data_IF_493095872921
#
_entry.id   IF_493095872921
#
_cell.length_a   1.000
_cell.length_b   1.000
_cell.length_c   1.000
_cell.angle_alpha   90.00
_cell.angle_beta   90.00
_cell.angle_gamma   90.00
#
_symmetry.space_group_name_H-M   'P 1'
#
loop_
_entity.id
_entity.type
_entity.pdbx_description
1 polymer ?
#
# COMPACT_ATOMS: atom_id res chain seq x y z
N UNK A 1 0.89 1.57 13.51
CA UNK A 1 1.76 2.39 13.53
C UNK A 1 2.87 1.95 13.87
N UNK A 2 4.31 2.25 13.20
CA UNK A 2 5.51 1.51 13.55
C UNK A 2 5.93 2.06 15.15
N UNK A 3 6.88 1.46 15.67
CA UNK A 3 7.09 1.64 16.54
C UNK A 3 8.94 1.65 16.90
N UNK A 4 9.61 2.51 17.89
CA UNK A 4 11.19 2.34 18.08
C UNK A 4 11.75 3.02 18.91
N UNK A 5 12.91 2.89 19.10
CA UNK A 5 13.42 3.52 19.71
C UNK A 5 14.79 4.49 19.28
N UNK A 6 14.98 5.49 19.75
CA UNK A 6 16.08 6.28 19.45
C UNK A 6 17.02 6.56 20.60
N UNK A 7 18.58 6.20 20.86
CA UNK A 7 19.12 6.07 21.98
C UNK A 7 20.34 6.18 21.79
N UNK A 8 21.31 6.69 22.68
CA UNK A 8 22.52 6.56 22.40
C UNK A 8 22.85 5.23 23.93
N UNK A 9 24.12 4.96 23.04
CA UNK A 9 24.97 3.71 23.68
C UNK A 9 26.19 4.75 24.63
N UNK A 10 26.23 4.23 25.52
CA UNK A 10 27.69 4.61 26.52
C UNK A 10 28.12 3.80 27.35
N UNK A 11 28.97 2.82 26.69
CA UNK A 11 29.23 1.59 27.38
C UNK A 11 28.15 0.80 28.15
N UNK A 12 27.90 0.33 29.20
CA UNK A 12 26.73 0.01 29.64
C UNK A 12 25.34 0.97 30.47
N UNK A 13 25.57 2.26 29.88
CA UNK A 13 24.41 3.42 30.12
C UNK A 13 23.95 3.53 28.57
N UNK A 14 22.43 3.23 28.96
CA UNK A 14 21.30 3.78 28.16
C UNK A 14 20.83 4.94 28.09
N UNK A 15 20.63 5.49 27.22
CA UNK A 15 19.81 6.53 27.40
C UNK A 15 18.39 7.10 26.30
N UNK A 16 18.08 7.46 26.37
CA UNK A 16 16.82 7.16 24.66
C UNK A 16 15.44 8.02 24.57
N UNK A 17 14.50 7.65 24.02
CA UNK A 17 13.66 7.93 23.85
C UNK A 17 12.63 6.96 22.84
N UNK A 18 11.60 6.78 23.69
CA UNK A 18 10.74 5.81 22.65
C UNK A 18 9.84 6.44 21.48
N UNK A 19 9.57 5.82 20.82
CA UNK A 19 9.17 6.58 19.66
C UNK A 19 7.85 5.79 19.13
N UNK A 20 6.44 6.53 19.53
CA UNK A 20 4.75 5.83 19.40
C UNK A 20 4.26 5.73 17.58
N UNK A 21 4.81 6.50 17.00
CA UNK A 21 4.08 6.10 15.47
C UNK A 21 5.70 7.05 14.67
N UNK A 22 5.23 6.65 13.34
CA UNK A 22 6.12 6.73 11.99
C UNK A 22 7.56 6.74 12.04
N UNK A 23 8.26 6.06 12.56
CA UNK A 23 9.65 5.76 12.82
C UNK A 23 10.52 5.03 11.71
N UNK A 24 9.29 5.08 10.65
CA UNK A 24 10.95 4.31 9.10
C UNK A 24 11.24 6.02 9.01
N UNK A 25 12.51 6.07 8.22
CA UNK A 25 13.65 6.21 7.48
C UNK A 25 12.99 7.67 7.08
N UNK A 26 11.66 6.99 6.26
CA UNK A 26 11.10 8.70 5.70
C UNK A 26 10.78 9.66 6.65
N UNK A 27 10.13 8.95 7.92
CA UNK A 27 9.06 9.38 9.24
C UNK A 27 10.04 10.21 9.98
N UNK A 28 10.30 9.68 11.28
CA UNK A 28 10.93 10.37 12.40
C UNK A 28 12.54 10.26 12.04
N UNK A 29 12.71 9.29 11.31
CA UNK A 29 14.10 8.40 11.32
C UNK A 29 14.39 9.66 10.26
N UNK A 30 13.97 10.28 9.56
CA UNK A 30 14.58 11.23 9.17
C UNK A 30 15.33 12.54 9.75
N UNK A 31 14.44 12.63 10.66
CA UNK A 31 14.03 13.87 11.75
C UNK A 31 15.68 13.59 12.24
N UNK A 32 15.90 12.22 13.34
CA UNK A 32 16.62 11.57 13.65
C UNK A 32 18.22 12.28 12.95
N UNK A 33 18.08 11.46 11.61
CA UNK A 33 19.25 11.41 10.73
C UNK A 33 19.74 12.90 10.19
N UNK A 34 18.42 14.03 10.36
CA UNK A 34 19.03 15.26 10.29
C UNK A 34 20.03 16.23 11.30
N UNK A 35 18.58 15.89 12.76
CA UNK A 35 19.39 16.14 14.09
C UNK A 35 20.97 15.88 13.80
N UNK A 36 21.11 14.44 13.53
CA UNK A 36 22.65 13.76 13.73
C UNK A 36 23.44 14.33 12.46
N UNK A 37 23.25 15.29 11.38
CA UNK A 37 24.03 15.87 10.37
C UNK A 37 23.98 17.08 10.91
N UNK A 38 22.97 17.83 11.97
CA UNK A 38 23.32 19.08 12.34
C UNK A 38 24.39 19.00 13.68
N UNK A 39 24.23 18.01 14.15
CA UNK A 39 25.19 17.89 15.87
C UNK A 39 24.06 18.31 16.74
N UNK A 40 22.94 18.06 16.69
CA UNK A 40 21.60 18.67 17.08
C UNK A 40 21.16 17.22 17.74
N UNK A 41 21.71 15.88 17.55
CA UNK A 41 21.06 14.66 18.19
C UNK A 41 20.68 14.44 19.63
N UNK A 42 21.33 15.28 20.50
CA UNK A 42 21.07 15.10 21.71
C UNK A 42 19.40 16.47 21.99
N UNK A 43 19.49 16.81 21.71
CA UNK A 43 18.33 18.32 21.59
C UNK A 43 17.52 17.15 20.96
N UNK A 44 17.57 16.60 19.50
CA UNK A 44 16.61 16.16 19.28
C UNK A 44 16.10 15.35 20.65
N UNK A 45 16.72 14.27 20.86
CA UNK A 45 16.24 13.10 21.25
C UNK A 45 15.66 13.67 22.95
N UNK A 46 16.02 14.79 23.48
CA UNK A 46 15.28 15.04 24.69
C UNK A 46 14.24 15.69 24.03
N UNK A 47 14.03 16.10 23.14
CA UNK A 47 12.74 16.68 22.51
C UNK A 47 11.50 15.81 22.30
N UNK A 48 12.04 14.64 22.01
CA UNK A 48 11.17 13.24 21.97
C UNK A 48 11.28 12.60 23.02
N UNK A 49 11.87 12.94 24.58
CA UNK A 49 11.48 12.56 25.42
C UNK A 49 10.75 13.58 26.57
N UNK A 50 10.56 14.46 26.18
CA UNK A 50 9.41 15.49 26.66
C UNK A 50 7.85 15.26 25.86
N UNK A 51 7.69 14.58 24.89
CA UNK A 51 6.26 14.19 24.60
C UNK A 51 6.18 12.99 24.79
N UNK A 52 6.82 12.25 25.76
CA UNK A 52 6.61 10.96 26.66
C UNK A 52 5.77 11.02 27.62
N UNK A 53 4.90 10.64 28.45
CA UNK A 53 4.62 10.80 30.03
C UNK A 53 5.54 9.97 30.91
N UNK A 54 5.55 10.92 32.35
CA UNK A 54 6.53 10.85 33.49
C UNK A 54 6.59 9.27 33.52
N UNK A 55 5.74 8.39 33.65
CA UNK A 55 5.71 6.51 33.69
C UNK A 55 6.66 5.67 32.69
N UNK A 56 6.51 6.35 31.59
CA UNK A 56 7.35 5.73 30.60
C UNK A 56 8.55 6.26 30.26
N UNK A 57 9.40 7.31 30.70
CA UNK A 57 10.36 7.93 30.78
C UNK A 57 11.00 6.69 32.28
N UNK A 58 10.30 6.76 33.62
CA UNK A 58 11.04 6.22 34.52
C UNK A 58 11.17 4.60 34.25
N UNK A 59 10.06 3.99 33.42
CA UNK A 59 10.38 2.87 33.19
C UNK A 59 11.32 2.62 31.80
N UNK A 60 11.64 3.41 31.34
CA UNK A 60 12.77 3.86 29.80
C UNK A 60 14.17 3.41 30.82
N UNK A 61 14.04 4.59 31.88
CA UNK A 61 15.54 4.78 32.07
C UNK A 61 16.00 3.32 32.85
N UNK A 62 15.09 3.20 33.55
CA UNK A 62 15.12 2.29 34.65
C UNK A 62 15.26 1.02 33.99
N UNK A 63 14.82 0.15 32.53
CA UNK A 63 14.49 -0.60 32.14
C UNK A 63 15.28 -1.18 30.42
N UNK A 64 15.83 0.09 30.09
CA UNK A 64 15.75 0.17 28.80
C UNK A 64 17.31 -0.56 28.41
N UNK A 65 17.13 -1.91 27.77
CA UNK A 65 18.10 -2.72 27.37
C UNK A 65 18.10 -2.74 25.53
N UNK A 66 19.49 -3.36 25.09
CA UNK A 66 19.75 -3.58 23.62
C UNK A 66 18.54 -4.29 23.05
N UNK A 67 18.15 -5.28 23.78
CA UNK A 67 17.24 -6.46 23.32
C UNK A 67 15.75 -6.06 22.63
N UNK A 68 15.61 -5.17 23.42
CA UNK A 68 14.54 -3.73 23.44
C UNK A 68 13.94 -3.18 21.48
N UNK A 69 15.57 -3.24 20.85
CA UNK A 69 15.53 -2.68 19.50
C UNK A 69 16.96 -3.08 18.71
N UNK A 70 17.34 -4.26 19.28
CA UNK A 70 18.59 -5.16 18.51
C UNK A 70 18.45 -6.22 18.86
N UNK A 71 18.92 -7.32 18.03
CA UNK A 71 19.35 -8.79 18.45
C UNK A 71 20.74 -9.03 18.60
N UNK A 72 21.13 -9.30 19.73
CA UNK A 72 22.10 -9.66 20.49
C UNK A 72 22.64 -10.91 20.76
N UNK A 73 23.69 -11.41 21.09
CA UNK A 73 24.09 -12.91 22.13
C UNK A 73 23.21 -13.12 23.24
N UNK A 74 22.60 -12.16 23.58
CA UNK A 74 21.79 -12.56 24.95
C UNK A 74 20.34 -12.50 24.78
N UNK A 75 19.65 -12.68 23.33
CA UNK A 75 18.52 -12.77 22.77
C UNK A 75 18.26 -13.61 23.27
N UNK A 76 16.97 -14.46 23.27
CA UNK A 76 16.25 -15.40 22.81
C UNK A 76 15.23 -15.89 21.51
N UNK A 77 15.56 -16.89 21.06
CA UNK A 77 15.22 -17.20 19.70
C UNK A 77 14.22 -16.31 19.24
N UNK A 78 12.84 -16.31 20.17
CA UNK A 78 11.85 -15.31 19.58
C UNK A 78 11.75 -14.30 20.59
N UNK A 79 12.81 -13.46 20.82
CA UNK A 79 12.83 -12.03 21.62
C UNK A 79 11.95 -11.42 20.49
N UNK A 80 11.30 -10.22 21.66
CA UNK A 80 10.19 -9.35 20.71
C UNK A 80 10.50 -8.15 20.65
N UNK A 81 11.49 -7.49 19.58
CA UNK A 81 12.33 -6.26 19.47
C UNK A 81 11.20 -5.45 18.47
N UNK A 82 11.70 -4.18 18.91
CA UNK A 82 10.82 -3.45 18.04
C UNK A 82 11.35 -3.23 16.76
N UNK A 83 10.54 -2.47 15.98
CA UNK A 83 10.60 -2.65 14.77
C UNK A 83 11.36 -1.38 13.97
N UNK A 84 11.83 -0.60 14.62
CA UNK A 84 13.18 0.05 14.50
C UNK A 84 14.01 0.72 15.71
N UNK A 85 15.27 0.72 15.79
CA UNK A 85 16.26 1.07 16.60
C UNK A 85 17.32 1.67 15.74
N UNK A 86 16.92 3.55 16.68
CA UNK A 86 18.59 4.12 16.11
C UNK A 86 19.10 4.41 17.05
N UNK A 87 20.58 4.16 16.92
CA UNK A 87 21.74 3.59 17.57
C UNK A 87 22.39 4.72 17.74
N UNK A 88 22.35 5.78 18.77
CA UNK A 88 24.29 6.40 18.90
C UNK A 88 24.96 5.80 19.45
N UNK A 89 26.15 5.81 18.72
CA UNK A 89 27.20 5.15 19.12
C UNK A 89 28.82 5.59 18.75
N UNK A 90 29.00 6.72 19.76
CA UNK A 90 30.48 7.20 19.08
C UNK A 90 29.89 8.34 17.92
N UNK A 91 30.37 8.64 16.96
CA UNK A 91 30.20 9.46 16.30
C UNK A 91 29.36 8.79 14.72
N UNK A 92 28.62 7.61 15.39
CA UNK A 92 27.59 6.56 14.18
C UNK A 92 26.22 7.03 14.60
N UNK A 93 25.79 6.44 13.88
CA UNK A 93 24.46 6.59 14.10
C UNK A 93 24.14 5.00 13.25
N UNK A 94 23.49 4.26 14.28
CA UNK A 94 23.04 2.42 13.76
C UNK A 94 21.59 2.66 13.39
N UNK A 95 20.97 2.18 12.44
CA UNK A 95 19.91 1.90 12.43
C UNK A 95 19.23 0.86 12.15
N UNK A 96 18.69 -0.17 13.37
CA UNK A 96 18.27 -1.82 12.91
C UNK A 96 16.75 -1.75 12.88
N UNK A 97 16.69 -2.67 11.64
CA UNK A 97 15.44 -2.78 11.44
C UNK A 97 14.75 -4.50 12.08
N UNK A 98 13.61 -4.63 12.23
CA UNK A 98 13.52 -5.84 12.97
C UNK A 98 14.24 -6.48 13.88
N UNK A 99 15.41 -6.08 14.60
CA UNK A 99 16.60 -5.97 15.37
C UNK A 99 17.43 -6.55 14.40
N UNK A 100 18.02 -6.45 13.52
CA UNK A 100 18.79 -6.56 12.34
C UNK A 100 19.44 -5.31 12.14
N UNK A 101 21.01 -4.94 12.01
CA UNK A 101 21.14 -3.87 11.53
C UNK A 101 21.43 -3.74 10.10
N UNK A 102 20.25 -2.35 9.47
CA UNK A 102 19.71 -2.68 8.63
C UNK A 102 21.07 -1.45 8.04
N UNK A 103 21.19 0.40 8.05
CA UNK A 103 22.45 0.94 7.70
C UNK A 103 23.10 1.16 8.83
N UNK A 104 24.35 1.68 8.56
CA UNK A 104 25.08 2.68 9.41
C UNK A 104 25.65 4.16 8.70
N UNK A 105 25.32 5.18 9.52
CA UNK A 105 25.49 6.24 9.13
C UNK A 105 26.74 7.34 9.71
N UNK A 106 27.44 7.50 8.77
CA UNK A 106 28.70 8.69 9.45
C UNK A 106 28.32 10.30 9.48
N UNK A 107 29.13 10.73 9.83
CA UNK A 107 28.58 12.60 9.87
C UNK A 107 28.69 13.20 8.20
N UNK A 108 30.11 12.10 7.91
CA UNK A 108 29.81 12.78 6.14
C UNK A 108 29.03 12.29 5.69
N UNK A 109 28.21 11.15 5.67
CA UNK A 109 27.42 10.36 5.03
C UNK A 109 25.91 11.27 5.70
N UNK A 110 25.65 11.64 6.04
CA UNK A 110 24.51 11.92 7.33
C UNK A 110 23.22 12.97 6.35
N UNK A 111 24.26 13.67 5.42
CA UNK A 111 22.93 14.54 4.34
C UNK A 111 22.61 13.98 3.43
N UNK A 112 23.66 12.63 2.80
CA UNK A 112 22.90 12.23 1.44
C UNK A 112 22.11 11.24 1.97
N UNK A 113 22.02 10.59 3.16
CA UNK A 113 20.95 9.83 3.73
C UNK A 113 19.66 10.66 4.16
N UNK A 114 20.25 12.13 4.61
CA UNK A 114 18.52 13.21 4.37
C UNK A 114 17.69 12.76 2.70
N UNK A 115 18.52 13.36 2.08
CA UNK A 115 18.73 13.58 0.61
C UNK A 115 17.66 12.17 0.40
N UNK A 116 18.26 11.00 0.82
CA UNK A 116 17.67 9.73 0.12
C UNK A 116 16.31 9.32 1.20
N UNK A 117 16.34 9.78 2.05
CA UNK A 117 14.98 9.70 2.74
C UNK A 117 14.10 10.52 2.56
N UNK A 118 13.76 11.49 1.74
CA UNK A 118 13.33 13.04 1.30
C UNK A 118 13.01 12.44 -0.13
N UNK A 119 13.46 11.43 -0.23
CA UNK A 119 13.36 11.11 -1.72
C UNK A 119 13.50 9.74 -1.73
N UNK A 120 12.51 8.70 -0.54
CA UNK A 120 11.67 7.44 -0.91
C UNK A 120 11.43 6.68 -2.02
N UNK A 121 10.61 7.44 -2.65
CA UNK A 121 10.12 7.30 -3.86
C UNK A 121 11.01 7.07 -4.77
N UNK A 122 11.90 7.60 -5.03
CA UNK A 122 12.70 7.28 -6.04
C UNK A 122 13.35 5.74 -5.77
N UNK A 123 14.26 5.66 -4.55
CA UNK A 123 13.83 4.14 -4.22
C UNK A 123 13.05 2.86 -4.36
N UNK A 124 11.91 3.28 -4.01
CA UNK A 124 10.39 2.17 -4.22
C UNK A 124 10.63 2.12 -5.81
N UNK A 125 10.08 3.23 -6.36
CA UNK A 125 9.82 3.22 -7.75
C UNK A 125 11.09 2.68 -8.50
N UNK A 126 11.73 2.91 -8.23
CA UNK A 126 13.44 2.16 -9.13
C UNK A 126 14.16 0.93 -8.77
N UNK A 127 14.74 1.08 -7.34
CA UNK A 127 15.26 -0.26 -6.66
C UNK A 127 15.05 -0.98 -6.05
N UNK A 128 13.24 -1.60 -5.32
CA UNK A 128 12.21 -1.96 -4.94
C UNK A 128 11.18 -2.74 -5.98
N UNK A 129 10.69 -1.74 -6.74
CA UNK A 129 9.96 -2.15 -7.60
C UNK A 129 10.73 -3.21 -9.07
N UNK A 130 9.37 -4.32 -9.23
CA UNK A 130 9.29 -5.39 -9.76
C UNK A 130 8.37 -5.27 -11.38
N UNK A 131 8.89 -5.15 -12.60
CA UNK A 131 8.59 -4.65 -13.56
C UNK A 131 7.79 -6.50 -13.91
N UNK A 132 8.95 -7.39 -13.90
CA UNK A 132 8.70 -8.82 -13.86
C UNK A 132 7.03 -9.01 -12.87
N UNK A 133 6.98 -8.40 -11.82
CA UNK A 133 6.36 -8.87 -10.38
C UNK A 133 4.67 -8.36 -10.58
N UNK A 134 5.09 -6.91 -11.22
CA UNK A 134 3.93 -5.94 -10.95
C UNK A 134 3.98 -4.95 -9.62
N UNK A 135 4.60 -5.34 -8.59
CA UNK A 135 4.72 -4.69 -7.16
C UNK A 135 5.96 -4.57 -6.93
N UNK A 136 5.97 -4.17 -5.83
CA UNK A 136 7.24 -3.91 -4.61
C UNK A 136 7.61 -5.41 -3.86
N UNK A 137 8.86 -4.90 -3.91
CA UNK A 137 9.48 -6.64 -3.43
C UNK A 137 10.22 -6.02 -1.78
N UNK A 138 9.75 -5.72 -1.18
CA UNK A 138 10.02 -5.22 0.19
C UNK A 138 11.25 -6.04 0.73
N UNK A 139 10.96 -7.53 0.37
CA UNK A 139 11.79 -8.55 0.84
C UNK A 139 13.30 -7.96 0.73
N UNK A 140 13.59 -7.59 -0.99
CA UNK A 140 14.72 -6.96 -1.05
C UNK A 140 15.81 -5.47 -0.07
N UNK A 141 14.78 -4.77 0.72
CA UNK A 141 14.73 -3.94 0.89
C UNK A 141 16.28 -3.99 1.87
N UNK A 142 16.19 -4.69 2.22
CA UNK A 142 17.99 -4.35 3.13
C UNK A 142 19.35 -4.59 2.38
N UNK A 143 18.78 -5.26 1.08
CA UNK A 143 20.12 -5.57 0.50
C UNK A 143 20.37 -4.25 -0.90
N UNK A 144 19.15 -3.26 -1.02
CA UNK A 144 19.18 -1.91 -1.56
C UNK A 144 19.79 -1.36 -1.02
N UNK A 145 19.48 -1.07 0.46
CA UNK A 145 19.76 -0.15 1.64
C UNK A 145 21.19 -0.12 1.77
N UNK A 146 21.49 -1.47 1.66
CA UNK A 146 23.04 -2.19 1.79
C UNK A 146 24.32 -1.59 0.45
N UNK A 147 23.12 -1.59 -0.46
CA UNK A 147 23.53 -0.90 -1.92
C UNK A 147 24.08 0.42 -1.47
N UNK A 148 22.71 1.67 -1.58
CA UNK A 148 22.87 2.73 -0.92
C UNK A 148 24.30 2.98 -0.55
N UNK A 149 24.03 2.64 0.97
CA UNK A 149 25.30 2.89 1.90
C UNK A 149 26.48 2.39 1.60
N UNK A 150 27.43 1.72 0.66
CA UNK A 150 27.85 1.75 -0.16
C UNK A 150 28.38 2.48 -0.91
N UNK A 151 27.43 2.88 -1.63
CA UNK A 151 27.50 4.21 -3.13
C UNK A 151 28.06 5.52 -1.65
N UNK A 152 28.18 5.47 -0.87
CA UNK A 152 28.00 6.82 -0.27
C UNK A 152 28.85 6.79 0.78
N UNK A 153 29.55 5.24 0.93
CA UNK A 153 30.72 5.25 1.72
C UNK A 153 31.80 5.25 1.13
N UNK A 154 31.48 5.24 -0.74
CA UNK A 154 33.02 5.63 -1.63
C UNK A 154 32.68 6.78 -2.05
N UNK A 155 32.20 7.42 -1.40
CA UNK A 155 32.04 9.01 -1.62
C UNK A 155 31.07 9.75 -2.68
N UNK A 156 30.31 8.68 -3.58
CA UNK A 156 29.21 9.02 -4.16
C UNK A 156 28.32 10.05 -3.56
N UNK A 157 27.67 11.02 -4.21
CA UNK A 157 26.75 11.59 -3.94
C UNK A 157 25.25 11.51 -4.00
N UNK A 158 24.45 11.20 -3.02
CA UNK A 158 23.26 10.78 -3.24
C UNK A 158 22.28 11.55 -4.88
N UNK A 159 22.34 12.31 -5.24
CA UNK A 159 22.09 13.01 -6.30
C UNK A 159 22.75 12.56 -7.52
N UNK A 160 23.69 11.88 -7.33
CA UNK A 160 24.54 11.32 -8.12
C UNK A 160 24.43 9.95 -8.92
N UNK A 161 23.42 9.33 -7.87
CA UNK A 161 23.26 7.99 -7.77
C UNK A 161 21.84 7.78 -8.86
N UNK A 162 22.04 6.84 -9.84
CA UNK A 162 21.30 6.98 -10.77
C UNK A 162 19.66 5.55 -10.37
N UNK A 163 19.01 5.95 -10.58
CA UNK A 163 18.15 5.95 -9.87
C UNK A 163 16.58 5.45 -11.38
N UNK A 164 16.90 4.52 -12.02
CA UNK A 164 15.79 4.25 -13.85
C UNK A 164 14.62 4.15 -12.93
N UNK A 165 13.89 4.88 -13.39
CA UNK A 165 12.26 4.89 -13.37
C UNK A 165 12.10 3.38 -14.31
N UNK A 166 11.16 2.80 -13.25
CA UNK A 166 10.48 1.33 -13.96
C UNK A 166 9.18 1.63 -14.49
N UNK A 167 9.41 0.88 -15.86
CA UNK A 167 8.04 1.30 -16.81
C UNK A 167 6.88 1.09 -15.78
N UNK A 168 7.06 0.14 -15.11
CA UNK A 168 5.30 0.42 -14.76
C UNK A 168 5.16 0.25 -13.03
N UNK A 169 6.46 1.39 -12.81
CA UNK A 169 6.10 1.85 -11.03
C UNK A 169 4.48 2.03 -10.63
N UNK A 170 3.91 3.01 -11.49
CA UNK A 170 2.68 3.02 -11.25
C UNK A 170 1.58 2.26 -10.70
N UNK A 171 1.84 1.38 -11.88
CA UNK A 171 1.15 0.06 -11.30
C UNK A 171 1.62 -0.95 -9.96
N UNK A 172 0.64 -1.55 -8.57
CA UNK A 172 0.44 -2.69 -8.34
C UNK A 172 -0.32 -3.76 -7.92
N UNK A 173 0.06 -4.70 -8.21
CA UNK A 173 -0.35 -6.07 -8.20
C UNK A 173 -0.05 -6.94 -6.94
N UNK A 174 -0.95 -6.50 -5.95
CA UNK A 174 -1.16 -7.52 -4.93
C UNK A 174 -1.12 -9.27 -5.70
N UNK A 175 -0.29 -9.94 -4.93
CA UNK A 175 0.31 -11.77 -4.80
C UNK A 175 -0.24 -12.51 -3.34
N UNK A 176 -0.92 -11.75 -2.37
CA UNK A 176 -1.36 -12.48 -1.54
C UNK A 176 -2.36 -13.70 -1.29
N UNK A 177 -2.68 -14.47 -0.43
CA UNK A 177 -3.61 -15.26 -0.40
C UNK A 177 -5.43 -14.70 0.44
N UNK A 178 -5.86 -13.34 -0.35
CA UNK A 178 -6.50 -13.05 0.60
C UNK A 178 -8.00 -13.81 -0.12
N UNK A 179 -8.99 -14.92 0.62
CA UNK A 179 -9.53 -15.82 -0.05
C UNK A 179 -11.08 -14.71 -0.85
N UNK A 180 -11.46 -15.36 -1.56
CA UNK A 180 -12.64 -14.53 -2.22
C UNK A 180 -13.63 -15.78 -1.96
N UNK A 181 -15.08 -15.21 -2.07
CA UNK A 181 -16.40 -16.30 -1.76
C UNK A 181 -16.53 -17.25 -2.39
N UNK A 182 -15.51 -17.79 -3.41
CA UNK A 182 -15.84 -19.00 -4.07
C UNK A 182 -14.70 -20.15 -3.45
N UNK A 183 -14.00 -19.71 -2.78
CA UNK A 183 -12.51 -20.33 -1.69
C UNK A 183 -12.91 -21.50 -1.32
N UNK A 184 -12.51 -22.82 -1.75
CA UNK A 184 -13.05 -24.15 -0.82
C UNK A 184 -11.71 -24.62 -1.08
N UNK A 185 -11.49 -25.63 0.09
CA UNK A 185 -10.12 -26.46 0.39
C UNK A 185 -9.89 -27.15 -0.77
N UNK A 186 -10.41 -27.82 -1.64
CA UNK A 186 -10.40 -28.91 -2.40
C UNK A 186 -10.51 -27.21 -3.88
N UNK A 187 -10.81 -26.27 -3.82
CA UNK A 187 -10.81 -25.08 -5.21
C UNK A 187 -10.76 -23.90 -4.70
N UNK A 188 -9.28 -23.79 -4.29
CA UNK A 188 -9.21 -22.35 -3.87
C UNK A 188 -9.03 -21.65 -4.87
N UNK A 189 -9.31 -20.15 -4.33
CA UNK A 189 -10.09 -18.98 -5.15
C UNK A 189 -9.18 -17.66 -3.98
N UNK A 190 -8.26 -16.77 -4.72
CA UNK A 190 -7.94 -15.66 -4.24
C UNK A 190 -8.01 -14.24 -5.16
N UNK A 191 -8.33 -13.19 -4.21
CA UNK A 191 -8.73 -12.02 -4.83
C UNK A 191 -7.20 -11.69 -4.96
N UNK A 192 -6.84 -10.96 -6.33
CA UNK A 192 -5.53 -10.42 -6.49
C UNK A 192 -5.91 -8.87 -6.61
N UNK A 193 -5.65 -7.90 -6.55
CA UNK A 193 -5.60 -6.31 -6.78
C UNK A 193 -4.82 -5.58 -7.81
N UNK A 194 -5.15 -4.89 -8.18
CA UNK A 194 -4.14 -4.11 -8.99
C UNK A 194 -4.70 -2.32 -8.99
N UNK A 195 -3.93 -2.00 -8.16
CA UNK A 195 -4.01 -0.41 -8.02
C UNK A 195 -2.95 0.42 -9.38
N UNK A 196 -3.59 1.41 -9.61
CA UNK A 196 -3.09 2.79 -10.39
C UNK A 196 -2.42 3.63 -9.29
N UNK A 197 -1.45 4.10 -9.33
CA UNK A 197 -1.08 5.17 -8.22
C UNK A 197 -1.70 6.55 -8.05
N UNK A 198 -2.06 6.72 -9.44
CA UNK A 198 -2.80 7.83 -9.99
C UNK A 198 -4.77 8.07 -9.73
N UNK A 199 -5.45 7.06 -10.15
CA UNK A 199 -6.40 6.47 -9.90
C UNK A 199 -7.15 5.72 -8.66
N UNK A 200 -8.49 6.48 -8.04
CA UNK A 200 -8.74 5.98 -7.09
C UNK A 200 -9.34 4.55 -7.35
N UNK A 201 -9.19 3.55 -6.02
CA UNK A 201 -9.81 2.22 -5.83
C UNK A 201 -9.04 1.12 -6.86
N UNK A 202 -9.61 -0.11 -6.90
CA UNK A 202 -8.71 -1.18 -7.79
C UNK A 202 -8.91 -2.13 -8.47
N UNK A 203 -9.02 -2.60 -9.52
CA UNK A 203 -9.28 -3.86 -10.02
C UNK A 203 -9.02 -5.22 -9.18
N UNK A 204 -10.16 -5.88 -8.92
CA UNK A 204 -10.62 -6.97 -8.57
C UNK A 204 -10.25 -8.40 -9.41
N UNK A 205 -9.12 -8.62 -9.76
CA UNK A 205 -9.06 -10.39 -10.25
C UNK A 205 -9.20 -11.27 -9.10
N UNK A 206 -10.06 -12.46 -9.95
CA UNK A 206 -10.33 -13.78 -9.04
C UNK A 206 -9.11 -14.59 -9.59
N UNK A 207 -8.17 -15.06 -8.75
CA UNK A 207 -7.30 -16.39 -9.50
C UNK A 207 -7.84 -17.52 -8.59
N UNK A 208 -8.68 -18.78 -9.69
CA UNK A 208 -9.03 -19.65 -9.03
C UNK A 208 -8.41 -21.14 -9.85
N UNK A 209 -8.41 -21.79 -8.84
CA UNK A 209 -8.42 -23.64 -9.23
C UNK A 209 -9.34 -24.14 -9.72
N UNK A 210 -9.75 -24.90 -10.46
CA UNK A 210 -11.26 -24.86 -11.12
C UNK A 210 -10.47 -26.35 -12.69
N UNK A 211 -11.04 -27.64 -12.37
CA UNK A 211 -10.52 -28.86 -12.58
C UNK A 211 -8.92 -29.01 -12.83
N UNK A 212 -8.08 -28.79 -12.14
CA UNK A 212 -6.74 -28.65 -11.79
C UNK A 212 -6.45 -28.02 -12.51
N UNK A 213 -6.67 -26.53 -12.69
CA UNK A 213 -6.09 -25.85 -13.46
C UNK A 213 -6.26 -24.30 -13.02
N UNK A 214 -5.45 -23.55 -13.08
CA UNK A 214 -5.80 -22.14 -12.67
C UNK A 214 -6.16 -20.98 -13.10
N UNK A 215 -7.08 -20.14 -13.48
CA UNK A 215 -7.78 -19.58 -13.97
C UNK A 215 -7.99 -18.47 -13.76
N UNK A 216 -8.27 -17.03 -13.96
CA UNK A 216 -8.94 -16.00 -13.73
C UNK A 216 -10.13 -14.88 -14.22
N UNK A 217 -10.86 -14.77 -13.43
CA UNK A 217 -12.04 -13.91 -13.46
C UNK A 217 -11.38 -12.71 -13.09
N UNK A 218 -12.26 -11.26 -13.61
CA UNK A 218 -12.39 -10.08 -12.98
C UNK A 218 -13.46 -9.82 -12.66
N UNK A 219 -13.50 -8.70 -11.41
CA UNK A 219 -14.97 -8.40 -10.92
C UNK A 219 -14.91 -7.24 -11.70
N UNK A 220 -16.49 -7.09 -12.06
CA UNK A 220 -17.09 -6.01 -12.61
C UNK A 220 -17.96 -5.12 -11.73
N UNK A 221 -18.05 -4.16 -11.69
CA UNK A 221 -19.25 -3.67 -10.63
C UNK A 221 -20.60 -4.54 -10.23
N UNK A 222 -20.87 -5.15 -11.23
CA UNK A 222 -22.14 -5.93 -10.93
C UNK A 222 -22.19 -7.21 -11.64
N UNK A 223 -20.97 -7.76 -11.91
CA UNK A 223 -20.66 -9.11 -12.59
C UNK A 223 -19.61 -10.08 -12.26
N UNK A 224 -19.24 -11.00 -12.32
CA UNK A 224 -17.75 -11.58 -12.78
C UNK A 224 -17.74 -12.41 -14.07
N UNK A 225 -16.80 -12.00 -14.96
CA UNK A 225 -16.84 -12.45 -16.17
C UNK A 225 -14.98 -13.16 -15.91
N UNK A 226 -15.10 -14.68 -16.64
CA UNK A 226 -13.63 -15.21 -16.83
C UNK A 226 -13.27 -13.74 -18.00
N UNK A 227 -11.19 -14.32 -17.58
CA UNK A 227 -10.60 -13.25 -18.73
C UNK A 227 -9.50 -14.38 -19.79
N UNK A 228 -9.19 -13.75 -20.72
CA UNK A 228 -8.62 -14.60 -21.92
C UNK A 228 -7.48 -14.60 -20.95
N UNK A 229 -6.77 -15.09 -19.90
CA UNK A 229 -6.18 -15.28 -19.70
C UNK A 229 -5.41 -17.02 -19.43
N UNK A 230 -4.38 -17.38 -20.29
CA UNK A 230 -3.57 -18.50 -20.17
C UNK A 230 -3.64 -19.27 -18.97
N UNK A 231 -4.47 -20.71 -18.84
CA UNK A 231 -4.92 -21.07 -17.69
C UNK A 231 -3.64 -21.54 -16.89
N UNK A 232 -2.78 -22.06 -16.00
CA UNK A 232 -1.59 -22.36 -15.59
C UNK A 232 -2.22 -23.61 -14.38
N UNK A 233 -1.29 -24.86 -14.61
CA UNK A 233 -1.09 -26.04 -13.56
C UNK A 233 -1.02 -25.40 -11.96
N UNK A 234 -0.19 -24.20 -12.04
CA UNK A 234 -0.24 -23.84 -10.74
C UNK A 234 -0.49 -22.31 -10.54
N UNK A 235 -0.68 -21.62 -9.23
CA UNK A 235 -1.22 -19.98 -9.05
C UNK A 235 -0.21 -19.23 -9.52
N UNK A 236 1.22 -19.32 -9.16
CA UNK A 236 2.10 -18.95 -9.74
C UNK A 236 2.47 -18.89 -11.23
N UNK A 237 2.01 -19.66 -11.91
CA UNK A 237 2.17 -19.76 -13.39
C UNK A 237 0.88 -19.09 -14.13
N UNK A 238 -0.45 -18.88 -13.05
CA UNK A 238 -1.61 -18.10 -14.16
C UNK A 238 -1.43 -16.87 -13.35
N UNK A 239 -0.48 -16.37 -12.60
CA UNK A 239 -0.14 -15.05 -12.09
C UNK A 239 1.33 -14.48 -12.81
N UNK A 240 1.99 -15.12 -13.52
CA UNK A 240 3.10 -14.84 -14.61
C UNK A 240 1.98 -14.18 -15.82
N UNK A 241 0.85 -15.56 -16.04
CA UNK A 241 0.06 -15.31 -17.29
C UNK A 241 -0.93 -13.48 -17.14
N UNK A 242 -1.02 -13.75 -15.98
CA UNK A 242 -1.82 -12.16 -15.24
C UNK A 242 -1.20 -10.97 -15.57
N UNK A 243 0.07 -11.43 -15.36
CA UNK A 243 1.12 -10.09 -15.42
C UNK A 243 1.30 -9.53 -16.83
N UNK A 244 1.37 -10.81 -17.94
CA UNK A 244 1.62 -10.15 -19.27
C UNK A 244 0.43 -9.59 -19.70
N UNK A 245 -0.66 -10.11 -19.64
CA UNK A 245 -1.99 -9.81 -19.82
C UNK A 245 -2.60 -8.06 -19.24
N UNK A 246 -2.15 -7.96 -17.91
CA UNK A 246 -2.03 -6.70 -17.82
C UNK A 246 -1.38 -5.81 -18.49
N UNK A 247 0.00 -5.93 -18.90
CA UNK A 247 1.04 -4.97 -19.37
C UNK A 247 0.58 -4.77 -20.89
N UNK A 248 -0.53 -5.59 -21.39
CA UNK A 248 -0.95 -5.95 -22.90
C UNK A 248 -2.01 -5.36 -23.36
N UNK A 249 -2.83 -5.10 -21.96
CA UNK A 249 -3.89 -4.18 -21.81
C UNK A 249 -4.14 -2.94 -21.10
N UNK A 250 -2.69 -2.15 -20.98
CA UNK A 250 -2.69 -1.46 -19.79
C UNK A 250 -3.87 -0.49 -19.73
N UNK A 251 -3.85 0.47 -21.32
CA UNK A 251 -5.08 1.33 -21.49
C UNK A 251 -5.92 1.03 -20.74
N UNK A 252 -6.93 -0.40 -22.17
CA UNK A 252 -7.93 -0.36 -21.57
C UNK A 252 -8.35 -0.86 -20.14
N UNK A 253 -7.34 -1.39 -18.96
CA UNK A 253 -7.88 -1.79 -17.67
C UNK A 253 -7.40 -0.13 -17.17
N UNK A 254 -7.06 0.94 -17.62
CA UNK A 254 -6.93 2.43 -16.90
C UNK A 254 -8.58 2.66 -16.97
N UNK A 255 -8.85 2.72 -18.37
CA UNK A 255 -9.83 2.96 -18.65
C UNK A 255 -11.00 2.34 -18.04
N UNK A 256 -11.39 1.11 -17.83
CA UNK A 256 -12.07 0.00 -17.16
C UNK A 256 -12.16 0.35 -15.43
N UNK A 257 -11.10 0.77 -15.00
CA UNK A 257 -11.27 1.36 -13.75
C UNK A 257 -12.11 2.68 -13.55
N UNK A 258 -11.36 3.56 -14.32
CA UNK A 258 -12.35 4.69 -14.35
C UNK A 258 -13.62 4.87 -14.46
N UNK A 259 -14.26 3.81 -15.66
CA UNK A 259 -15.68 3.31 -15.96
C UNK A 259 -16.14 2.91 -14.82
N UNK A 260 -15.81 1.72 -13.82
CA UNK A 260 -16.51 1.58 -12.79
C UNK A 260 -16.42 2.22 -12.00
N UNK A 261 -15.56 3.36 -11.02
CA UNK A 261 -15.55 4.31 -10.56
C UNK A 261 -16.57 5.31 -11.02
N UNK A 262 -16.76 5.75 -12.24
CA UNK A 262 -17.59 6.69 -12.46
C UNK A 262 -19.26 5.88 -12.25
N UNK A 263 -19.49 4.58 -12.47
CA UNK A 263 -20.40 3.91 -12.07
C UNK A 263 -21.33 3.48 -10.69
N UNK A 264 -20.05 3.45 -9.82
CA UNK A 264 -19.83 3.38 -8.21
C UNK A 264 -20.59 4.98 -8.18
N UNK A 265 -19.95 5.51 -8.36
CA UNK A 265 -20.14 7.43 -8.32
C UNK A 265 -21.55 7.36 -8.49
N UNK A 266 -22.07 7.38 -9.51
CA UNK A 266 -23.48 7.27 -10.07
C UNK A 266 -24.46 6.30 -9.03
N UNK A 267 -24.04 4.99 -8.70
CA UNK A 267 -24.53 4.35 -7.96
C UNK A 267 -24.84 5.01 -6.25
N UNK A 268 -24.31 5.44 -5.59
CA UNK A 268 -23.68 5.87 -4.54
C UNK A 268 -25.00 7.26 -4.87
N UNK A 269 -25.02 8.29 -5.49
CA UNK A 269 -25.89 9.19 -5.67
C UNK A 269 -27.17 8.83 -5.93
N UNK A 270 -27.43 7.80 -6.25
CA UNK A 270 -28.77 7.18 -6.42
C UNK A 270 -28.96 7.15 -5.12
N UNK A 271 -28.54 6.22 -4.15
CA UNK A 271 -28.47 6.18 -2.69
C UNK A 271 -28.54 7.24 -1.90
N UNK A 272 -27.82 8.21 -1.97
CA UNK A 272 -27.66 9.37 -1.33
C UNK A 272 -28.64 10.00 -1.50
N UNK A 273 -29.40 10.25 -2.72
CA UNK A 273 -30.50 11.34 -2.85
C UNK A 273 -31.96 10.72 -2.71
N UNK A 274 -31.73 9.53 -2.38
CA UNK A 274 -33.07 8.57 -2.41
C UNK A 274 -33.46 8.48 -0.82
N UNK A 275 -32.36 9.33 0.33
CA UNK A 275 -32.32 9.43 1.43
C UNK A 275 -32.39 8.18 2.54
N UNK A 276 -32.17 7.30 1.86
CA UNK A 276 -32.03 5.88 2.35
C UNK A 276 -30.60 5.66 3.05
N UNK A 277 -30.20 6.32 4.28
CA UNK A 277 -28.93 6.07 4.97
C UNK A 277 -29.20 4.77 6.23
N UNK A 278 -29.93 4.58 6.47
CA UNK A 278 -30.09 2.61 7.38
C UNK A 278 -31.57 2.10 6.61
N UNK A 279 -31.67 0.89 7.01
CA UNK A 279 -32.83 -0.01 7.12
C UNK A 279 -34.35 0.20 7.49
N UNK A 280 -34.04 1.22 8.13
CA UNK A 280 -35.06 1.84 9.30
C UNK A 280 -35.87 3.39 8.72
N UNK A 281 -34.86 4.36 7.99
CA UNK A 281 -35.22 5.68 8.14
C UNK A 281 -35.19 6.33 6.53
N UNK A 282 -36.31 6.75 5.96
CA UNK A 282 -36.33 7.78 4.78
C UNK A 282 -36.45 9.05 4.80
N UNK A 283 -35.34 10.02 5.46
CA UNK A 283 -35.64 11.38 6.18
C UNK A 283 -36.37 12.33 5.02
N UNK A 284 -35.62 12.15 3.78
CA UNK A 284 -36.07 13.07 2.51
C UNK A 284 -35.89 12.31 1.06
N UNK A 285 -36.68 12.08 0.27
CA UNK A 285 -36.67 11.73 -1.08
C UNK A 285 -36.33 12.70 -1.79
N UNK A 286 -34.69 12.93 -2.34
CA UNK A 286 -34.74 14.18 -3.56
C UNK A 286 -34.27 13.50 -4.58
N UNK A 287 -34.71 12.25 -5.11
CA UNK A 287 -34.29 11.00 -5.94
C UNK A 287 -34.74 12.17 -7.24
N UNK A 288 -33.52 12.64 -8.36
CA UNK A 288 -33.80 12.77 -9.88
C UNK A 288 -33.96 11.83 -10.92
N UNK A 289 -34.48 12.08 -12.21
CA UNK A 289 -34.80 11.05 -13.14
C UNK A 289 -34.07 10.46 -13.61
N UNK A 290 -34.40 8.97 -13.46
CA UNK A 290 -32.82 8.71 -13.93
C UNK A 290 -32.09 8.58 -15.29
N UNK A 291 -32.66 9.60 -16.03
CA UNK A 291 -31.73 10.32 -17.27
C UNK A 291 -30.97 11.52 -16.61
N UNK A 292 -31.13 12.09 -15.38
CA UNK A 292 -30.56 12.62 -15.22
C UNK A 292 -29.03 12.08 -14.60
N UNK A 293 -29.04 11.16 -13.73
CA UNK A 293 -28.10 10.10 -13.87
C UNK A 293 -27.01 10.09 -14.58
N UNK A 294 -28.20 9.13 -15.81
CA UNK A 294 -27.44 8.64 -16.45
C UNK A 294 -26.66 9.37 -17.73
N UNK A 295 -26.89 10.42 -18.04
CA UNK A 295 -26.55 11.34 -18.76
C UNK A 295 -24.76 11.53 -18.33
N UNK A 296 -24.70 11.87 -17.29
CA UNK A 296 -23.65 11.97 -16.64
C UNK A 296 -22.77 10.74 -17.08
N UNK A 297 -23.18 9.44 -16.71
CA UNK A 297 -22.59 8.50 -16.85
C UNK A 297 -21.92 8.29 -18.42
N UNK A 298 -23.12 8.29 -19.16
CA UNK A 298 -22.78 8.56 -20.80
C UNK A 298 -21.90 9.27 -20.86
N UNK A 299 -22.32 10.53 -21.03
CA UNK A 299 -21.03 11.69 -21.24
C UNK A 299 -19.49 11.21 -20.94
N UNK A 300 -19.45 10.47 -19.92
CA UNK A 300 -17.89 10.83 -19.16
C UNK A 300 -17.60 9.36 -20.29
N UNK A 301 -18.08 7.89 -20.40
CA UNK A 301 -17.87 7.28 -20.94
C UNK A 301 -17.72 6.85 -22.41
N UNK A 302 -18.18 8.13 -23.11
CA UNK A 302 -18.32 8.36 -24.72
C UNK A 302 -16.46 7.46 -25.32
N UNK A 303 -15.88 8.60 -24.50
CA UNK A 303 -14.22 8.55 -25.19
C UNK A 303 -13.20 7.71 -24.73
N UNK A 304 -13.88 6.79 -23.89
CA UNK A 304 -12.76 5.61 -23.16
C UNK A 304 -13.35 4.19 -24.22
N UNK A 305 -11.94 3.61 -23.78
CA UNK A 305 -11.90 2.26 -24.49
C UNK A 305 -12.56 0.79 -23.40
N UNK A 306 -13.31 0.57 -23.63
CA UNK A 306 -14.20 0.09 -23.48
C UNK A 306 -13.26 -2.02 -23.52
N UNK A 307 -12.53 -2.22 -22.30
CA UNK A 307 -12.10 -3.40 -22.85
C UNK A 307 -12.93 -4.36 -22.87
N UNK A 308 -13.94 -4.32 -22.49
CA UNK A 308 -14.54 -5.89 -21.92
C UNK A 308 -16.03 -5.20 -22.84
N UNK A 309 -15.92 -5.21 -24.15
CA UNK A 309 -17.90 -5.13 -25.46
C UNK A 309 -17.88 -6.71 -25.52
N UNK A 310 -18.44 -7.41 -23.90
CA UNK A 310 -19.12 -8.44 -25.00
C UNK A 310 -20.71 -8.30 -24.46
N UNK A 311 -21.27 -8.98 -24.49
CA UNK A 311 -22.69 -9.36 -24.45
C UNK A 311 -23.08 -9.77 -22.57
N UNK A 312 -21.81 -9.44 -22.10
CA UNK A 312 -21.73 -9.50 -20.48
C UNK A 312 -21.63 -8.35 -19.68
N UNK A 313 -20.69 -7.69 -20.65
CA UNK A 313 -20.28 -6.40 -19.91
C UNK A 313 -20.20 -5.50 -20.99
N UNK A 314 -21.11 -4.01 -20.91
CA UNK A 314 -21.09 -3.39 -22.26
C UNK A 314 -22.13 -2.23 -21.42
N UNK A 315 -21.56 -0.79 -21.99
CA UNK A 315 -22.49 0.43 -21.80
C UNK A 315 -24.10 -0.42 -21.67
N UNK A 316 -24.00 -0.40 -22.49
CA UNK A 316 -25.94 -0.91 -22.46
C UNK A 316 -26.33 -1.33 -21.31
N UNK A 317 -25.46 -2.56 -20.80
CA UNK A 317 -25.51 -3.86 -19.98
C UNK A 317 -25.55 -2.48 -18.43
N UNK A 318 -24.60 -1.96 -18.36
CA UNK A 318 -24.05 -1.27 -17.16
C UNK A 318 -25.63 -0.39 -16.64
N UNK A 319 -25.68 0.18 -17.82
CA UNK A 319 -27.24 1.72 -18.09
C UNK A 319 -28.47 0.34 -17.14
N UNK A 320 -29.00 -1.09 -18.29
CA UNK A 320 -29.66 -1.92 -17.68
C UNK A 320 -29.79 -1.73 -16.21
N UNK A 321 -28.30 -2.12 -15.51
CA UNK A 321 -28.46 -2.76 -14.16
C UNK A 321 -28.22 -1.19 -13.30
N UNK A 322 -28.26 -0.39 -13.66
CA UNK A 322 -28.33 1.15 -13.30
C UNK A 322 -29.85 1.17 -12.95
N UNK A 323 -30.23 1.37 -13.99
CA UNK A 323 -31.78 1.12 -14.09
C UNK A 323 -32.91 0.18 -13.16
N UNK A 324 -31.87 -0.84 -12.90
CA UNK A 324 -32.87 -2.03 -11.71
C UNK A 324 -32.44 -1.45 -10.60
N UNK A 325 -30.85 -0.78 -10.33
CA UNK A 325 -30.93 -0.42 -8.58
C UNK A 325 -32.00 0.59 -8.64
N UNK A 326 -31.99 1.40 -9.53
CA UNK A 326 -32.95 2.75 -9.46
C UNK A 326 -34.16 2.24 -9.07
N UNK A 327 -34.83 1.26 -9.96
CA UNK A 327 -36.54 1.13 -9.64
C UNK A 327 -36.33 0.17 -8.15
N UNK A 328 -35.61 -0.31 -8.10
CA UNK A 328 -35.13 -1.27 -7.18
C UNK A 328 -35.48 0.02 -5.31
N UNK A 329 -34.45 0.96 -5.54
CA UNK A 329 -34.61 2.14 -4.65
C UNK A 329 -36.04 3.34 -4.64
N UNK A 330 -36.36 3.16 -5.77
CA UNK A 330 -38.11 3.67 -5.70
C UNK A 330 -38.87 3.41 -5.43
N UNK A 331 -39.11 2.11 -5.32
CA UNK A 331 -39.78 0.77 -4.91
C UNK A 331 -39.96 1.00 -3.15
N UNK A 332 -38.47 0.82 -2.55
CA UNK A 332 -38.62 0.93 -1.49
C UNK A 332 -38.46 2.45 -0.78
N UNK A 333 -38.69 3.87 -1.22
CA UNK A 333 -39.07 4.64 -1.22
C UNK A 333 -40.38 4.71 -0.65
N UNK A 334 -41.17 4.03 -2.16
CA UNK A 334 -42.52 4.62 -2.27
C UNK A 334 -43.35 3.31 -1.28
N UNK A 335 -42.41 1.93 -0.76
CA UNK A 335 -43.15 1.07 0.41
C UNK A 335 -43.05 1.52 1.78
N UNK A 336 -42.06 2.55 1.87
CA UNK A 336 -42.16 3.15 3.13
C UNK A 336 -42.84 5.10 3.41
N UNK A 337 -43.16 5.30 2.14
CA UNK A 337 -43.78 6.59 2.40
C UNK A 337 -45.70 6.17 2.68
N UNK A 338 -46.11 4.99 2.21
CA UNK A 338 -47.35 4.62 2.32
C UNK A 338 -46.85 3.91 3.94
#
# INVERSE_FOLDING_TARGET
>A
MTRGYFVEEKGKKIYGAEIKSDVYLSGIGRCIIEAFAKGEEKAYMEKLRQEMDEKQREDLDQYICPEWYRITKKSEKDAHVQEYGYVLKGDLLKVYNYGKLFITITRETATEWVYLCDNEHLINDSLLYSDKKLRHEYSKEFSVYRYLQKQLDAGIKAMDIVFPVKRYSYMDLSDNHTMDVWHRSDAPAYLKFLKFKDIANEIKFIASLEFGKWEVAIQLPYIRIPLSVQSARTETGVMKNLREYIKNNENALRDFLLVSNKYDEVKKQMISDSGITSIADVEVNNMKSFGDYIRQFENYVKDKNWLFQTSHFSINRAIVNLREEYDRLVTKVDSKAM
#
